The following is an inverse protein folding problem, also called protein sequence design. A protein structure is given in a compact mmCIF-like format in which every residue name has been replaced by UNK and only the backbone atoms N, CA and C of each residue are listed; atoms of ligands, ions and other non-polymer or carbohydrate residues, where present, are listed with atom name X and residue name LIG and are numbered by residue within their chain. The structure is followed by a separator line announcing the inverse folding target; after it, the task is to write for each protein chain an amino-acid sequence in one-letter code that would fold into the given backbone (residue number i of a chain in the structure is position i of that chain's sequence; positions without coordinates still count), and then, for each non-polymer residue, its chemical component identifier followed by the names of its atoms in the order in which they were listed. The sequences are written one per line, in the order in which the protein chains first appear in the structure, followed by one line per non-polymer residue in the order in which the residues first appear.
data_IF_811440718960
#
_entry.id   IF_811440718960
#
_cell.length_a   1.000
_cell.length_b   1.000
_cell.length_c   1.000
_cell.angle_alpha   90.00
_cell.angle_beta   90.00
_cell.angle_gamma   90.00
#
_symmetry.space_group_name_H-M   'P 1'
#
loop_
_entity.id
_entity.type
_entity.pdbx_description
1 polymer ?
#
# COMPACT_ATOMS: atom_id res chain seq x y z
N UNK A 1 -12.50 10.58 -8.34
CA UNK A 1 -11.48 9.51 -8.20
C UNK A 1 -11.82 8.09 -8.46
N UNK A 2 -10.57 7.45 -9.18
CA UNK A 2 -11.04 6.49 -10.49
C UNK A 2 -10.25 5.26 -9.90
N UNK A 3 -10.58 3.72 -9.32
CA UNK A 3 -9.65 3.70 -8.57
C UNK A 3 -9.76 2.04 -9.73
N UNK A 4 -8.52 1.29 -9.47
CA UNK A 4 -8.97 0.05 -10.15
C UNK A 4 -7.81 -1.05 -8.92
N UNK A 5 -9.18 -1.91 -8.66
CA UNK A 5 -9.05 -3.08 -7.71
C UNK A 5 -8.17 -4.48 -8.76
N UNK A 6 -7.25 -5.04 -8.22
CA UNK A 6 -6.53 -5.83 -9.00
C UNK A 6 -6.62 -7.13 -7.95
N UNK A 7 -7.33 -8.04 -7.58
CA UNK A 7 -7.40 -9.11 -7.02
C UNK A 7 -7.88 -10.41 -7.54
N UNK A 8 -7.17 -11.66 -7.88
CA UNK A 8 -7.49 -12.93 -8.16
C UNK A 8 -9.11 -13.51 -7.40
N UNK A 9 -9.17 -13.01 -6.36
CA UNK A 9 -10.72 -13.28 -5.65
C UNK A 9 -11.51 -12.76 -5.64
N UNK A 10 -12.68 -13.01 -6.52
CA UNK A 10 -13.90 -12.13 -6.64
C UNK A 10 -14.63 -11.77 -5.12
N UNK A 11 -14.34 -12.69 -4.21
CA UNK A 11 -15.03 -12.30 -3.16
C UNK A 11 -14.24 -11.20 -2.36
N UNK A 12 -12.81 -10.96 -2.58
CA UNK A 12 -12.37 -9.65 -2.23
C UNK A 12 -12.30 -8.41 -2.96
N UNK A 13 -12.44 -8.85 -4.48
CA UNK A 13 -12.82 -7.49 -4.97
C UNK A 13 -13.99 -6.83 -4.59
N UNK A 14 -15.24 -8.02 -4.28
CA UNK A 14 -16.14 -7.34 -3.90
C UNK A 14 -16.43 -6.57 -3.03
N UNK A 15 -15.59 -6.78 -1.56
CA UNK A 15 -15.90 -6.64 -0.59
C UNK A 15 -14.96 -4.83 -0.72
N UNK A 16 -14.04 -4.98 -1.18
CA UNK A 16 -13.06 -3.52 -1.89
C UNK A 16 -14.06 -3.16 -1.95
N UNK A 17 -14.70 -2.97 -3.58
CA UNK A 17 -15.89 -2.57 -4.21
C UNK A 17 -16.80 -1.68 -3.11
N UNK A 18 -17.43 -2.54 -2.78
CA UNK A 18 -18.12 -1.94 -1.31
C UNK A 18 -17.88 -0.56 -0.06
N UNK A 19 -16.13 -1.15 -0.07
CA UNK A 19 -15.70 -0.51 0.98
C UNK A 19 -15.51 1.35 0.23
N UNK A 20 -15.33 1.30 -1.03
CA UNK A 20 -14.80 2.42 -1.90
C UNK A 20 -16.34 3.03 -1.83
N UNK A 21 -17.19 2.49 -2.06
CA UNK A 21 -19.16 2.89 -2.48
C UNK A 21 -19.12 3.46 -0.77
N UNK A 22 -19.05 3.20 -0.14
CA UNK A 22 -19.23 3.47 1.48
C UNK A 22 -18.55 4.84 1.87
N UNK A 23 -17.66 5.56 0.64
CA UNK A 23 -16.28 6.34 1.04
C UNK A 23 -17.08 7.44 -0.02
N UNK A 24 -18.06 6.91 -0.98
CA UNK A 24 -18.37 7.52 -1.66
C UNK A 24 -17.86 7.70 -3.24
N UNK A 25 -16.80 6.87 -3.44
CA UNK A 25 -15.84 6.87 -4.91
C UNK A 25 -16.92 5.58 -5.04
N UNK A 26 -17.24 6.05 -6.20
CA UNK A 26 -18.15 5.18 -7.43
C UNK A 26 -17.26 4.71 -8.56
N UNK A 27 -16.31 5.62 -9.09
CA UNK A 27 -15.74 4.74 -10.39
C UNK A 27 -14.60 4.21 -10.30
N UNK A 28 -14.92 2.95 -10.08
CA UNK A 28 -14.10 1.47 -9.49
C UNK A 28 -14.33 0.33 -10.11
N UNK A 29 -12.98 0.36 -11.01
CA UNK A 29 -12.76 -0.73 -12.20
C UNK A 29 -12.11 -1.96 -11.40
N UNK A 30 -12.33 -2.98 -11.85
CA UNK A 30 -11.92 -4.34 -11.44
C UNK A 30 -11.17 -4.97 -12.62
N UNK A 31 -9.88 -5.73 -12.29
CA UNK A 31 -9.29 -6.63 -12.39
C UNK A 31 -9.29 -8.33 -12.28
N UNK A 32 -9.06 -9.15 -12.43
CA UNK A 32 -8.96 -10.63 -11.79
C UNK A 32 -7.24 -10.81 -12.21
N UNK A 33 -6.44 -10.12 -12.75
CA UNK A 33 -5.17 -11.24 -13.18
C UNK A 33 -4.25 -9.81 -13.56
N UNK A 34 -2.91 -9.95 -13.60
CA UNK A 34 -1.91 -8.84 -13.96
C UNK A 34 -2.38 -8.02 -15.20
N UNK A 35 -2.56 -9.23 -16.49
CA UNK A 35 -2.82 -8.99 -17.97
C UNK A 35 -4.12 -7.81 -18.07
N UNK A 36 -5.09 -8.51 -17.54
CA UNK A 36 -6.45 -7.31 -17.47
C UNK A 36 -6.68 -5.71 -16.19
N UNK A 37 -5.24 -6.05 -15.48
CA UNK A 37 -4.73 -4.76 -14.80
C UNK A 37 -4.09 -4.23 -15.89
N UNK A 38 -3.62 -4.19 -16.96
CA UNK A 38 -2.46 -3.51 -17.57
C UNK A 38 -3.17 -3.39 -18.98
N UNK A 39 -3.75 -4.24 -19.43
CA UNK A 39 -4.90 -3.32 -20.31
C UNK A 39 -6.14 -2.43 -20.52
N UNK A 40 -6.39 -2.36 -18.39
CA UNK A 40 -7.07 -1.74 -18.11
C UNK A 40 -6.41 0.07 -18.08
N UNK A 41 -5.15 -0.50 -17.18
CA UNK A 41 -4.21 1.07 -16.91
C UNK A 41 -3.77 1.34 -18.62
N UNK A 42 -3.61 0.73 -19.38
CA UNK A 42 -3.35 0.98 -20.91
C UNK A 42 -4.04 1.90 -21.43
N UNK A 43 -5.89 1.78 -21.31
CA UNK A 43 -6.75 1.99 -21.71
C UNK A 43 -7.50 3.35 -20.71
N UNK A 44 -7.20 3.44 -20.07
CA UNK A 44 -7.76 4.50 -18.68
C UNK A 44 -6.82 5.01 -17.85
N UNK A 45 -6.59 6.24 -17.55
CA UNK A 45 -6.14 6.66 -16.01
C UNK A 45 -6.91 6.53 -14.87
N UNK A 46 -6.02 6.06 -13.59
CA UNK A 46 -6.42 6.14 -12.38
C UNK A 46 -5.85 6.83 -11.89
N UNK A 47 -6.56 7.28 -10.22
CA UNK A 47 -6.13 7.77 -9.37
C UNK A 47 -5.70 6.97 -8.58
N UNK A 48 -5.66 5.77 -8.30
CA UNK A 48 -5.37 4.72 -7.26
C UNK A 48 -5.30 3.34 -7.97
N UNK A 49 -4.51 2.55 -7.99
CA UNK A 49 -4.48 1.00 -8.05
C UNK A 49 -4.32 0.57 -6.74
N UNK A 50 -5.14 -0.54 -6.45
CA UNK A 50 -5.29 -1.89 -5.53
C UNK A 50 -4.83 -2.98 -6.21
N UNK A 51 -3.58 -3.56 -5.72
CA UNK A 51 -2.96 -4.26 -6.67
C UNK A 51 -2.60 -5.72 -5.54
N UNK A 52 -3.19 -6.88 -5.15
CA UNK A 52 -2.78 -7.85 -4.88
C UNK A 52 -1.38 -8.82 -4.56
N UNK A 53 -1.44 -9.13 -4.16
CA UNK A 53 0.35 -9.78 -4.04
C UNK A 53 0.37 -11.19 -5.23
N UNK A 54 -0.50 -12.20 -5.19
CA UNK A 54 -0.32 -13.37 -5.94
C UNK A 54 -1.32 -13.29 -6.79
N UNK A 55 -0.77 -12.41 -8.19
CA UNK A 55 -2.10 -12.80 -9.52
C UNK A 55 -1.71 -14.06 -9.86
N UNK A 56 -2.96 -15.02 -10.65
CA UNK A 56 -2.61 -16.00 -11.57
C UNK A 56 -1.53 -16.38 -12.24
N UNK A 57 -1.20 -15.09 -13.20
CA UNK A 57 -0.29 -14.46 -14.09
C UNK A 57 0.78 -14.40 -14.23
N UNK A 58 0.88 -13.07 -13.18
CA UNK A 58 2.43 -12.16 -12.78
C UNK A 58 2.29 -12.31 -11.51
N UNK A 59 3.51 -12.05 -11.07
CA UNK A 59 3.86 -11.39 -9.69
C UNK A 59 3.45 -9.83 -10.07
N UNK A 60 3.09 -9.03 -8.65
CA UNK A 60 2.95 -7.85 -8.41
C UNK A 60 4.13 -6.94 -9.12
N UNK A 61 5.31 -7.27 -8.86
CA UNK A 61 6.30 -6.84 -9.12
C UNK A 61 6.59 -6.60 -10.86
N UNK A 62 6.31 -7.53 -11.40
CA UNK A 62 6.49 -7.35 -13.01
C UNK A 62 5.57 -6.42 -13.13
N UNK A 63 4.12 -6.49 -12.80
CA UNK A 63 2.90 -5.71 -13.11
C UNK A 63 3.79 -4.16 -12.31
N UNK A 64 3.98 -3.88 -11.47
CA UNK A 64 4.47 -2.95 -11.00
C UNK A 64 5.74 -1.87 -12.05
N UNK A 65 6.64 -3.26 -12.53
CA UNK A 65 7.54 -2.78 -13.57
C UNK A 65 7.26 -2.26 -14.45
N UNK A 66 6.16 -2.91 -15.28
CA UNK A 66 5.29 -2.61 -16.32
C UNK A 66 4.79 -1.83 -16.42
N UNK A 67 4.20 -0.63 -15.40
CA UNK A 67 3.31 0.44 -15.14
C UNK A 67 4.36 1.57 -15.03
N UNK A 68 5.14 0.97 -14.45
CA UNK A 68 6.56 2.30 -14.49
C UNK A 68 7.43 2.74 -15.25
N UNK A 69 7.80 1.45 -16.17
CA UNK A 69 8.03 1.65 -17.64
C UNK A 69 7.12 1.95 -18.77
N UNK A 70 6.17 1.84 -18.34
CA UNK A 70 4.78 2.83 -18.98
C UNK A 70 5.40 4.47 -18.64
N UNK A 71 5.81 4.72 -18.00
CA UNK A 71 5.93 6.22 -17.24
C UNK A 71 4.75 6.79 -16.67
N UNK A 72 3.74 5.61 -16.20
CA UNK A 72 2.99 5.88 -15.71
C UNK A 72 3.22 5.77 -14.13
N UNK A 73 2.72 7.30 -13.64
CA UNK A 73 3.09 7.22 -12.07
C UNK A 73 1.69 7.16 -10.87
N UNK A 74 0.57 6.59 -11.90
CA UNK A 74 0.13 6.17 -10.46
C UNK A 74 0.23 5.21 -9.62
N UNK A 75 -0.35 5.73 -8.39
CA UNK A 75 -0.43 5.42 -7.00
C UNK A 75 -0.67 3.94 -6.79
N UNK A 76 0.17 3.06 -5.97
CA UNK A 76 -0.21 1.69 -6.06
C UNK A 76 -0.17 1.35 -5.07
N UNK A 77 -1.47 0.94 -4.17
CA UNK A 77 -1.36 -0.21 -3.06
C UNK A 77 -1.52 -1.46 -3.13
N UNK A 78 -0.50 -1.69 -2.66
CA UNK A 78 -0.26 -3.13 -2.73
C UNK A 78 -0.83 -4.16 -1.69
N UNK A 79 -2.30 -4.77 -1.90
CA UNK A 79 -2.95 -5.98 -0.75
C UNK A 79 -2.42 -6.79 -0.88
N UNK A 80 -2.60 -6.96 0.54
CA UNK A 80 -1.82 -8.58 0.95
C UNK A 80 -2.81 -9.18 2.27
N UNK A 81 -3.00 -10.18 1.71
CA UNK A 81 -3.53 -10.80 3.47
C UNK A 81 -2.23 -11.75 3.99
N UNK A 82 -2.06 -11.48 5.32
CA UNK A 82 -1.38 -12.89 5.83
C UNK A 82 -2.71 -13.79 6.49
N UNK A 83 -2.62 -14.60 6.61
CA UNK A 83 -3.84 -15.12 7.56
C UNK A 83 -3.64 -15.12 9.18
N UNK A 84 -4.63 -14.01 9.32
CA UNK A 84 -5.53 -14.92 10.71
C UNK A 84 -6.29 -13.21 11.15
N UNK A 85 -7.00 -13.30 11.37
CA UNK A 85 -8.22 -12.31 11.34
C UNK A 85 -8.04 -10.71 11.32
N UNK A 86 -8.99 -10.43 10.24
CA UNK A 86 -9.40 -8.83 10.03
C UNK A 86 -8.67 -7.86 9.45
N UNK A 87 -8.98 -7.93 7.90
CA UNK A 87 -9.38 -7.77 6.36
C UNK A 87 -9.28 -6.42 6.38
N UNK A 88 -8.29 -6.38 5.19
CA UNK A 88 -8.28 -4.85 4.43
C UNK A 88 -7.53 -4.10 5.05
N UNK A 89 -6.32 -4.07 3.40
CA UNK A 89 -5.35 -3.32 2.81
C UNK A 89 -3.93 -3.69 3.83
N UNK A 90 -3.03 -4.30 2.90
CA UNK A 90 -1.34 -4.03 2.91
C UNK A 90 -1.21 -2.86 2.20
N UNK A 91 -0.28 -1.84 2.10
CA UNK A 91 0.53 -1.36 1.31
C UNK A 91 1.96 -1.59 1.45
N UNK A 92 2.64 -2.44 0.62
CA UNK A 92 3.59 -2.85 0.55
C UNK A 92 4.46 -2.86 1.48
N UNK A 93 4.14 -3.84 2.51
CA UNK A 93 5.08 -5.37 3.17
C UNK A 93 6.35 -5.37 2.39
N UNK A 94 7.05 -4.25 2.47
CA UNK A 94 8.35 -4.12 1.97
C UNK A 94 9.01 -5.42 2.99
N UNK A 95 9.22 -6.35 2.20
CA UNK A 95 9.64 -7.97 3.23
C UNK A 95 8.42 -8.51 4.25
N UNK A 96 8.95 -9.61 4.12
CA UNK A 96 8.96 -10.68 5.22
C UNK A 96 9.09 -9.90 6.66
N UNK A 97 10.16 -9.42 6.77
CA UNK A 97 10.69 -8.36 7.67
C UNK A 97 11.45 -7.44 7.79
N UNK A 98 11.67 -6.42 8.25
CA UNK A 98 12.45 -4.83 7.97
C UNK A 98 13.34 -4.56 7.62
N UNK A 99 14.27 -5.87 7.24
CA UNK A 99 15.36 -5.53 6.52
C UNK A 99 15.21 -5.63 4.85
N UNK A 100 14.44 -6.73 4.39
CA UNK A 100 13.99 -6.75 3.06
C UNK A 100 12.88 -5.71 2.81
N UNK A 101 12.38 -5.15 4.10
CA UNK A 101 11.62 -3.72 3.77
C UNK A 101 12.62 -2.55 3.21
N UNK A 102 13.58 -2.53 3.62
CA UNK A 102 14.51 -1.28 3.43
C UNK A 102 15.13 -1.99 2.03
N UNK A 103 15.41 -2.79 1.55
CA UNK A 103 16.18 -3.30 0.19
C UNK A 103 15.48 -3.15 -0.47
N UNK A 104 13.57 -3.52 -0.55
CA UNK A 104 13.13 -3.13 -1.81
C UNK A 104 12.62 -1.90 -1.73
N UNK A 105 12.64 -0.99 -0.72
CA UNK A 105 12.74 0.28 -0.93
C UNK A 105 13.77 0.89 -1.43
N UNK A 106 15.03 0.26 -1.92
CA UNK A 106 16.15 0.64 -2.63
C UNK A 106 16.08 0.25 -3.76
N UNK A 107 15.20 -0.63 -4.43
CA UNK A 107 15.58 -1.70 -5.43
C UNK A 107 14.35 -0.81 -6.21
N UNK A 108 13.30 -0.83 -5.69
CA UNK A 108 11.79 0.12 -6.46
C UNK A 108 11.58 1.52 -5.63
N UNK A 109 11.16 2.86 -6.86
CA UNK A 109 10.79 3.80 -6.22
C UNK A 109 9.30 3.83 -6.20
N UNK A 110 8.72 3.60 -4.85
CA UNK A 110 7.33 3.91 -3.95
C UNK A 110 6.75 5.06 -4.19
N UNK A 111 5.44 5.02 -3.90
CA UNK A 111 4.99 6.46 -3.98
C UNK A 111 4.13 6.64 -2.57
N UNK A 112 4.26 4.98 -1.82
CA UNK A 112 3.45 4.82 -0.48
C UNK A 112 4.11 3.76 0.02
N UNK A 113 4.59 4.06 1.70
CA UNK A 113 5.23 2.70 2.02
C UNK A 113 3.81 2.75 3.34
N UNK A 114 3.12 1.65 3.66
CA UNK A 114 2.80 1.20 4.75
C UNK A 114 3.76 0.03 5.75
N UNK A 115 4.29 0.56 6.83
CA UNK A 115 5.33 0.31 7.56
C UNK A 115 4.58 -0.78 8.49
N UNK A 116 4.91 -1.88 9.13
CA UNK A 116 4.20 -2.27 10.04
C UNK A 116 5.04 -2.17 11.68
N UNK A 117 4.80 -1.81 12.61
CA UNK A 117 5.83 -1.58 13.32
C UNK A 117 6.57 -2.92 14.39
N UNK A 118 5.54 -3.65 14.18
CA UNK A 118 5.73 -5.25 14.74
C UNK A 118 6.22 -6.18 13.45
N UNK A 119 7.15 -6.60 12.97
CA UNK A 119 7.84 -7.57 12.23
C UNK A 119 8.76 -8.08 12.81
N UNK A 120 8.98 -9.16 12.24
CA UNK A 120 10.19 -10.61 12.88
C UNK A 120 12.04 -9.42 12.49
N UNK A 121 12.01 -10.50 13.05
CA UNK A 121 13.75 -9.49 13.05
C UNK A 121 14.13 -8.75 13.04
N UNK A 122 13.50 -7.78 12.37
CA UNK A 122 13.49 -5.73 12.29
C UNK A 122 12.43 -5.54 12.53
N UNK A 123 12.17 -4.66 13.45
CA UNK A 123 11.11 -3.69 13.49
C UNK A 123 11.32 -2.83 13.05
N UNK A 124 10.11 -2.12 12.36
CA UNK A 124 9.56 -1.33 11.48
C UNK A 124 10.30 0.02 11.45
N UNK A 125 10.05 0.42 13.11
CA UNK A 125 10.71 1.67 13.22
C UNK A 125 11.96 1.71 13.10
N UNK A 126 12.39 0.62 13.33
CA UNK A 126 14.37 0.74 12.50
C UNK A 126 14.80 0.22 11.23
N UNK A 127 13.87 -0.14 10.26
CA UNK A 127 13.61 -0.17 9.18
C UNK A 127 13.55 1.63 8.39
N UNK A 128 12.26 2.19 9.12
CA UNK A 128 11.85 3.24 8.70
C UNK A 128 13.62 4.60 8.89
N UNK A 129 13.82 3.98 10.05
CA UNK A 129 15.38 4.96 10.49
C UNK A 129 16.36 4.21 9.17
N UNK A 130 16.68 3.28 8.91
CA UNK A 130 17.33 3.04 8.07
C UNK A 130 17.33 3.63 6.34
N UNK A 131 16.00 3.67 6.23
CA UNK A 131 15.38 3.96 4.86
C UNK A 131 15.28 5.79 4.61
N UNK A 132 15.54 6.48 6.40
CA UNK A 132 15.82 7.87 6.36
C UNK A 132 16.63 8.06 5.99
N UNK A 133 18.22 7.22 6.78
CA UNK A 133 19.08 7.68 6.63
C UNK A 133 20.07 7.19 5.58
N UNK A 134 19.46 6.70 4.89
CA UNK A 134 19.81 6.44 3.08
C UNK A 134 19.40 7.66 2.23
N UNK A 135 18.55 8.80 2.87
CA UNK A 135 18.01 9.89 2.45
C UNK A 135 16.96 10.10 1.51
N UNK A 136 16.39 8.44 1.40
CA UNK A 136 14.59 7.98 0.74
C UNK A 136 13.49 8.58 1.46
N UNK A 137 13.14 10.03 0.28
CA UNK A 137 11.78 10.42 0.89
C UNK A 137 10.15 9.98 0.80
N UNK A 138 10.50 8.70 0.55
CA UNK A 138 9.01 8.05 0.57
C UNK A 138 7.92 8.04 1.36
N UNK A 139 6.82 8.66 1.49
CA UNK A 139 5.74 8.65 1.97
C UNK A 139 5.56 7.70 2.67
N UNK A 140 5.72 7.40 4.39
CA UNK A 140 5.55 6.52 4.75
C UNK A 140 4.54 6.39 6.07
N UNK A 141 3.74 5.65 6.23
CA UNK A 141 3.11 6.06 7.31
C UNK A 141 3.16 4.45 8.21
N UNK A 142 3.24 4.09 9.31
CA UNK A 142 3.46 3.31 10.55
C UNK A 142 2.15 2.55 11.11
N UNK A 143 1.84 1.37 10.55
CA UNK A 143 0.82 0.36 10.97
C UNK A 143 1.48 -0.25 12.29
N UNK A 144 0.40 -0.12 13.43
CA UNK A 144 0.78 -0.56 14.69
C UNK A 144 -0.82 -1.05 15.50
N UNK A 145 -0.22 -1.87 16.07
CA UNK A 145 -1.38 -2.71 17.62
C UNK A 145 -1.20 -1.41 18.62
N UNK A 146 -0.18 -0.88 18.60
CA UNK A 146 0.19 0.36 19.86
C UNK A 146 -0.57 1.75 19.57
N UNK A 147 -1.25 2.08 20.47
CA UNK A 147 -2.06 3.00 20.65
C UNK A 147 -1.57 4.08 21.31
N UNK A 148 -0.28 4.13 22.06
CA UNK A 148 0.06 4.32 22.92
C UNK A 148 0.62 6.14 22.29
N UNK A 149 0.42 7.14 22.85
CA UNK A 149 1.03 8.20 22.57
C UNK A 149 2.57 9.12 22.36
N UNK A 150 3.70 8.15 22.71
CA UNK A 150 4.61 8.34 23.03
C UNK A 150 5.13 7.30 21.94
N UNK A 151 4.89 6.10 21.30
CA UNK A 151 5.16 5.26 20.21
C UNK A 151 4.44 5.91 18.99
N UNK A 152 3.20 6.77 19.06
CA UNK A 152 3.19 7.84 17.73
C UNK A 152 4.30 8.99 17.72
N UNK A 153 4.43 9.46 18.78
CA UNK A 153 5.62 9.98 18.56
C UNK A 153 7.00 10.10 18.31
N UNK A 154 7.49 8.64 18.81
CA UNK A 154 8.45 7.91 18.43
C UNK A 154 8.84 8.69 16.90
N UNK A 155 7.58 7.45 15.82
CA UNK A 155 7.45 6.81 14.97
C UNK A 155 7.61 8.60 13.61
N UNK A 156 6.80 9.39 14.20
CA UNK A 156 6.92 11.23 13.51
C UNK A 156 8.01 12.00 13.93
N UNK A 157 8.89 11.02 14.61
CA UNK A 157 10.40 12.09 15.06
C UNK A 157 11.55 10.85 14.07
N UNK A 158 10.96 9.94 13.75
CA UNK A 158 12.07 8.44 12.84
C UNK A 158 11.39 9.39 11.46
N UNK A 159 10.63 10.36 11.25
CA UNK A 159 10.32 10.68 9.64
C UNK A 159 9.05 9.69 9.32
N UNK A 160 8.33 9.37 10.20
CA UNK A 160 7.29 8.81 9.52
C UNK A 160 6.22 10.19 9.00
N UNK A 161 5.29 9.82 7.87
CA UNK A 161 4.45 10.83 7.54
C UNK A 161 2.72 10.25 7.96
N UNK A 162 2.93 9.54 8.45
CA UNK A 162 1.67 9.44 9.27
C UNK A 162 1.31 7.72 10.14
N UNK A 163 0.76 7.88 10.90
CA UNK A 163 0.28 6.52 11.39
C UNK A 163 -0.76 6.24 11.69
N UNK A 164 -1.39 4.83 11.65
CA UNK A 164 -2.80 3.91 11.55
C UNK A 164 -2.26 3.06 12.51
N UNK A 165 -3.39 2.90 13.81
CA UNK A 165 -3.51 1.84 14.84
C UNK A 165 -4.30 0.82 14.31
N UNK A 166 -4.31 -0.39 14.09
CA UNK A 166 -4.70 -1.67 14.16
C UNK A 166 -5.90 -1.87 15.64
N UNK A 167 -7.03 -2.62 15.12
CA UNK A 167 -7.56 -3.00 14.05
C UNK A 167 -8.11 -1.09 13.42
N UNK A 168 -8.00 -1.13 11.66
CA UNK A 168 -8.32 0.23 11.09
C UNK A 168 -9.55 -0.12 10.40
N UNK A 169 -10.15 0.58 9.60
CA UNK A 169 -11.58 0.95 9.28
C UNK A 169 -11.11 1.63 7.83
N UNK A 170 -11.18 0.92 6.43
CA UNK A 170 -10.87 1.64 5.40
C UNK A 170 -10.82 3.16 5.25
N UNK A 171 -11.64 3.48 5.29
CA UNK A 171 -11.91 4.97 6.02
C UNK A 171 -10.59 5.66 6.45
N UNK A 172 -10.66 5.54 7.36
CA UNK A 172 -9.32 6.02 8.25
C UNK A 172 -7.91 5.65 7.16
N UNK A 173 -7.77 4.37 6.36
CA UNK A 173 -6.46 4.63 5.64
C UNK A 173 -6.56 5.37 4.72
N UNK A 174 -7.82 5.34 3.69
CA UNK A 174 -8.05 5.90 2.80
C UNK A 174 -7.51 7.61 3.07
N UNK A 175 -8.26 8.41 4.44
CA UNK A 175 -7.98 9.80 4.85
C UNK A 175 -6.36 9.62 5.02
N UNK A 176 -5.47 8.49 5.77
CA UNK A 176 -4.34 9.09 6.01
C UNK A 176 -3.50 8.91 4.70
N UNK A 177 -3.79 8.51 3.97
CA UNK A 177 -3.41 8.66 2.42
C UNK A 177 -3.50 9.40 1.63
N UNK A 178 -4.73 10.18 1.61
CA UNK A 178 -5.00 11.21 0.85
C UNK A 178 -4.23 12.55 1.47
N UNK A 179 -4.11 12.32 2.89
CA UNK A 179 -3.02 13.40 3.55
C UNK A 179 -1.40 13.14 3.24
N UNK A 180 -1.17 11.99 3.12
CA UNK A 180 0.54 11.47 2.63
C UNK A 180 0.50 11.99 1.51
N UNK A 181 0.02 11.64 0.57
CA UNK A 181 -0.18 10.75 -1.35
C UNK A 181 -0.75 12.28 -1.80
N UNK A 182 0.08 13.34 -1.78
CA UNK A 182 -0.70 14.75 -2.50
C UNK A 182 -1.41 14.54 -3.72
N UNK A 183 -0.74 13.71 -4.53
CA UNK A 183 -1.43 13.15 -5.67
C UNK A 183 -2.76 12.49 -5.81
N UNK A 184 -3.03 11.05 -4.66
CA UNK A 184 -4.20 10.59 -4.52
C UNK A 184 -5.39 12.09 -4.27
N UNK A 185 -6.09 12.58 -4.90
CA UNK A 185 -7.10 13.51 -4.64
C UNK A 185 -8.51 12.42 -4.26
#
# INVERSE_FOLDING_TARGET
MKVLIVDDSPLVRQIMVQLFTRQKVEDVDQAENGLTALELIGSSTYDLIMLDWKLPDKDRIEVLSEIREAANKVPVIMVTADSEKTQIMKAIKAGANGQEAVDKVREVDYDLVLLDWNMPEKLGIDALKEIRASGNKVPIIMVTTESEKDNIIKAIRAGANSYIVKPFVPSVVLEKIKKVVPSVK
#
